data_IF_017921633230
#
_entry.id   IF_017921633230
#
_cell.length_a   1.000
_cell.length_b   1.000
_cell.length_c   1.000
_cell.angle_alpha   90.00
_cell.angle_beta   90.00
_cell.angle_gamma   90.00
#
_symmetry.space_group_name_H-M   'P 1'
#
loop_
_entity.id
_entity.type
_entity.pdbx_description
1 polymer ?
#
# COMPACT_ATOMS: atom_id res chain seq x y z
N UNK A 1 -8.90 -8.58 28.12
CA UNK A 1 -8.30 -7.00 27.39
C UNK A 1 -6.89 -7.29 26.94
N UNK A 2 -6.54 -7.77 25.56
CA UNK A 2 -6.31 -7.18 24.69
C UNK A 2 -7.20 -7.46 23.78
N UNK A 3 -7.74 -7.00 22.62
CA UNK A 3 -8.65 -7.20 21.21
C UNK A 3 -8.11 -6.25 20.67
N UNK A 4 -6.46 -6.62 20.23
CA UNK A 4 -5.93 -5.49 19.37
C UNK A 4 -5.01 -5.94 18.13
N UNK A 5 -4.91 -7.30 17.78
CA UNK A 5 -3.69 -7.79 16.96
C UNK A 5 -4.13 -7.79 15.50
N UNK A 6 -5.67 -7.03 15.17
CA UNK A 6 -6.44 -7.04 13.94
C UNK A 6 -6.01 -5.75 13.90
N UNK A 7 -6.18 -4.56 14.79
CA UNK A 7 -5.88 -3.36 13.98
C UNK A 7 -4.75 -1.96 14.18
N UNK A 8 -3.28 -2.98 14.27
CA UNK A 8 -2.57 -2.77 13.82
C UNK A 8 -1.83 -2.59 12.62
N UNK A 9 -2.51 -2.21 11.40
CA UNK A 9 -1.69 -2.32 10.63
C UNK A 9 -1.34 -0.67 10.71
N UNK A 10 0.13 -0.56 9.87
CA UNK A 10 0.59 0.96 9.92
C UNK A 10 -0.17 1.59 8.12
N UNK A 11 -0.87 2.49 8.00
CA UNK A 11 -1.76 3.30 6.89
C UNK A 11 -0.75 3.72 6.41
N UNK A 12 -0.46 2.93 4.94
CA UNK A 12 0.60 3.90 3.94
C UNK A 12 0.85 5.16 3.76
N UNK A 13 -0.20 5.79 4.29
CA UNK A 13 -0.14 7.10 4.02
C UNK A 13 0.62 8.06 5.50
N UNK A 14 0.89 7.09 6.09
CA UNK A 14 1.70 7.36 7.18
C UNK A 14 3.22 6.77 7.40
N UNK A 15 3.04 6.12 6.47
CA UNK A 15 4.80 5.67 5.74
C UNK A 15 5.49 7.23 5.57
N UNK A 16 6.73 7.10 6.11
CA UNK A 16 7.47 7.96 5.05
C UNK A 16 7.78 7.54 3.59
N UNK A 17 7.94 8.80 3.02
CA UNK A 17 7.86 9.03 2.02
C UNK A 17 9.23 7.53 1.34
N UNK A 18 10.44 7.88 1.66
CA UNK A 18 11.44 7.16 1.33
C UNK A 18 10.95 5.44 1.54
N UNK A 19 9.97 5.10 2.51
CA UNK A 19 9.95 3.94 2.62
C UNK A 19 8.92 3.11 1.89
N UNK A 20 7.66 4.14 1.49
CA UNK A 20 6.84 3.68 0.32
C UNK A 20 7.98 3.91 -0.96
N UNK A 21 8.76 4.66 -1.65
CA UNK A 21 9.59 4.25 -2.25
C UNK A 21 10.48 2.97 -2.71
N UNK A 22 11.06 2.62 -1.30
CA UNK A 22 11.67 1.82 -1.47
C UNK A 22 10.39 0.78 -1.63
N UNK A 23 9.10 0.22 -0.78
CA UNK A 23 8.43 -0.96 -0.92
C UNK A 23 8.19 -0.67 -2.66
N UNK A 24 7.83 0.41 -3.08
CA UNK A 24 7.46 0.74 -4.80
C UNK A 24 8.28 0.00 -5.37
N UNK A 25 10.02 0.47 -5.28
CA UNK A 25 11.03 0.10 -5.82
C UNK A 25 11.17 -2.16 -5.76
N UNK A 26 10.86 -2.31 -4.66
CA UNK A 26 11.16 -3.44 -3.96
C UNK A 26 10.22 -4.44 -5.25
N UNK A 27 8.38 -3.94 -4.92
CA UNK A 27 7.24 -4.41 -5.87
C UNK A 27 7.60 -4.15 -7.22
N UNK A 28 8.28 -3.36 -8.08
CA UNK A 28 8.35 -3.03 -9.65
C UNK A 28 9.52 -3.76 -9.56
N UNK A 29 10.57 -4.52 -8.37
CA UNK A 29 11.52 -5.33 -9.17
C UNK A 29 11.24 -6.74 -8.92
N UNK A 30 10.16 -6.90 -7.85
CA UNK A 30 9.31 -8.21 -8.23
C UNK A 30 8.51 -8.32 -9.16
N UNK A 31 8.69 -9.34 -10.05
CA UNK A 31 8.58 -9.42 -11.70
C UNK A 31 7.30 -10.25 -11.98
N UNK A 32 6.25 -10.55 -10.55
CA UNK A 32 5.32 -11.25 -10.57
C UNK A 32 4.06 -10.69 -11.69
N UNK A 33 4.02 -9.52 -11.87
CA UNK A 33 2.85 -9.14 -13.29
C UNK A 33 4.01 -8.98 -14.31
N UNK A 34 4.67 -10.02 -15.11
CA UNK A 34 5.00 -9.84 -16.56
C UNK A 34 4.04 -10.52 -17.44
N UNK A 35 3.03 -11.21 -16.70
CA UNK A 35 1.89 -12.08 -17.76
C UNK A 35 0.98 -11.66 -18.83
N UNK A 36 0.71 -10.55 -18.78
CA UNK A 36 0.56 -9.44 -20.21
C UNK A 36 -1.12 -9.38 -19.70
N UNK A 37 -2.08 -9.76 -18.91
CA UNK A 37 -2.80 -9.20 -18.56
C UNK A 37 -3.82 -9.32 -16.96
N UNK A 38 -2.97 -8.55 -16.68
CA UNK A 38 -3.46 -8.52 -15.18
C UNK A 38 -3.90 -6.80 -15.09
N UNK A 39 -5.45 -6.49 -15.15
CA UNK A 39 -5.96 -5.62 -15.00
C UNK A 39 -5.07 -4.83 -13.90
N UNK A 40 -5.40 -3.28 -13.58
CA UNK A 40 -4.96 -2.48 -12.83
C UNK A 40 -4.96 -2.70 -11.41
N UNK A 41 -6.35 -3.28 -11.69
CA UNK A 41 -7.30 -3.68 -10.36
C UNK A 41 -6.67 -4.93 -9.57
N UNK A 42 -6.14 -5.52 -10.48
CA UNK A 42 -5.12 -6.81 -10.33
C UNK A 42 -4.08 -6.93 -9.49
N UNK A 43 -3.02 -6.10 -9.89
CA UNK A 43 -1.97 -5.11 -9.38
C UNK A 43 -1.96 -4.48 -8.16
N UNK A 44 -3.21 -3.95 -8.15
CA UNK A 44 -3.19 -3.24 -6.55
C UNK A 44 -3.87 -4.24 -5.71
N UNK A 45 -4.80 -4.81 -5.83
CA UNK A 45 -4.87 -5.70 -5.02
C UNK A 45 -3.99 -6.90 -4.51
N UNK A 46 -3.16 -6.86 -5.65
CA UNK A 46 -1.62 -8.21 -5.37
C UNK A 46 -0.62 -7.15 -4.32
N UNK A 47 -0.57 -6.01 -4.94
CA UNK A 47 0.33 -5.06 -4.09
C UNK A 47 -0.40 -4.78 -2.78
N UNK A 48 -1.78 -4.55 -2.09
CA UNK A 48 -2.40 -4.74 -1.27
C UNK A 48 -1.96 -5.55 -0.11
N UNK A 49 -2.01 -6.68 -0.62
CA UNK A 49 -1.84 -8.13 -0.29
C UNK A 49 -0.57 -8.28 0.11
N UNK A 50 0.26 -7.76 -0.88
CA UNK A 50 1.93 -8.21 -0.56
C UNK A 50 2.33 -6.86 0.83
N UNK A 51 1.95 -5.86 0.98
CA UNK A 51 1.83 -4.70 2.06
C UNK A 51 1.58 -5.03 3.46
N UNK A 52 0.00 -6.01 3.18
CA UNK A 52 -0.70 -6.60 4.55
C UNK A 52 0.71 -7.28 5.29
N UNK A 53 1.44 -8.12 4.41
CA UNK A 53 1.89 -9.27 5.29
C UNK A 53 3.16 -8.84 5.96
N UNK A 54 3.07 -7.39 5.23
CA UNK A 54 4.84 -6.25 5.81
C UNK A 54 3.44 -5.83 7.08
N UNK A 55 2.65 -6.06 7.58
CA UNK A 55 1.99 -4.99 8.13
C UNK A 55 1.60 -3.63 8.06
N UNK A 56 1.34 -3.22 6.46
CA UNK A 56 1.11 -2.27 6.25
C UNK A 56 -0.50 -2.07 5.52
N UNK A 57 -1.32 -1.32 5.95
CA UNK A 57 -2.25 -1.10 5.16
C UNK A 57 -2.35 -0.51 4.04
N UNK A 58 -3.25 -0.62 3.19
CA UNK A 58 -2.99 -0.23 1.56
C UNK A 58 -4.16 -0.73 0.75
N UNK A 59 -4.83 0.92 0.50
CA UNK A 59 -6.00 0.56 -0.29
C UNK A 59 -6.04 1.63 -1.50
N UNK A 60 -7.29 1.42 -2.22
CA UNK A 60 -7.20 2.44 -3.76
C UNK A 60 -7.31 3.27 -3.18
N UNK A 61 -8.44 3.80 -1.87
CA UNK A 61 -8.62 4.83 -1.10
C UNK A 61 -7.69 6.04 -0.91
N UNK A 62 -6.33 5.36 -0.42
CA UNK A 62 -5.03 5.96 -0.10
C UNK A 62 -4.41 6.42 -1.21
N UNK A 63 -4.56 6.11 -2.41
CA UNK A 63 -4.42 6.93 -3.95
C UNK A 63 -5.35 8.90 -3.95
N UNK A 64 -5.88 8.38 -3.45
CA UNK A 64 -7.05 9.69 -3.25
C UNK A 64 -7.04 10.37 -2.02
N UNK A 65 -6.50 9.69 -1.18
CA UNK A 65 -6.18 10.50 0.44
C UNK A 65 -4.96 11.44 0.54
N UNK A 66 -4.09 11.37 -0.40
CA UNK A 66 -2.58 12.23 -0.86
C UNK A 66 -3.31 13.76 -1.11
N UNK A 67 -4.49 13.85 -1.92
CA UNK A 67 -5.15 14.49 -2.47
C UNK A 67 -5.91 15.81 -1.17
N UNK A 68 -6.02 15.22 -0.56
CA UNK A 68 -6.88 15.98 0.88
C UNK A 68 -5.88 16.59 2.16
N UNK A 69 -4.83 16.20 2.07
CA UNK A 69 -4.40 16.50 3.32
C UNK A 69 -3.28 18.07 2.90
N UNK A 70 -3.85 18.93 1.44
CA UNK A 70 -2.89 19.74 1.42
C UNK A 70 -4.06 20.63 1.36
N UNK A 71 -5.29 20.48 1.81
CA UNK A 71 -6.16 21.83 1.99
C UNK A 71 -6.65 22.35 3.36
N UNK A 72 -5.64 22.52 4.54
CA UNK A 72 -6.10 22.56 5.05
C UNK A 72 -4.56 23.42 6.00
N UNK A 73 -4.32 24.49 5.44
CA UNK A 73 -3.25 25.53 6.13
C UNK A 73 -3.75 27.04 5.87
#
# INVERSE_FOLDING_TARGET
MDDSTADHLTPWSALDPARQMGLRATYAADRACLTGTCSLEAKTRHFAAWLAERGIAFSVDDLHAARRLDRGA
#
